data_IF_981698911599
#
_entry.id   IF_981698911599
#
_cell.length_a   1.000
_cell.length_b   1.000
_cell.length_c   1.000
_cell.angle_alpha   90.00
_cell.angle_beta   90.00
_cell.angle_gamma   90.00
#
_symmetry.space_group_name_H-M   'P 1'
#
loop_
_entity.id
_entity.type
_entity.pdbx_description
1 polymer ?
#
# COMPACT_ATOMS: atom_id res chain seq x y z
N UNK A 1 -31.44 23.38 -14.38
CA UNK A 1 -30.32 23.49 -15.12
C UNK A 1 -29.15 22.91 -13.88
N UNK A 2 -29.60 22.84 -12.38
CA UNK A 2 -28.98 22.15 -11.81
C UNK A 2 -28.54 20.70 -11.04
N UNK A 3 -29.68 19.89 -12.61
CA UNK A 3 -29.42 18.22 -12.00
C UNK A 3 -28.01 18.10 -12.74
N UNK A 4 -28.23 18.62 -14.09
CA UNK A 4 -27.22 17.64 -14.73
C UNK A 4 -24.93 18.45 -14.23
N UNK A 5 -25.31 19.57 -13.82
CA UNK A 5 -24.23 20.14 -13.26
C UNK A 5 -23.85 19.30 -11.59
N UNK A 6 -24.85 18.73 -11.19
CA UNK A 6 -24.75 18.06 -9.93
C UNK A 6 -24.31 16.08 -10.22
N UNK A 7 -24.68 15.91 -11.44
CA UNK A 7 -24.30 14.51 -11.72
C UNK A 7 -22.80 14.65 -12.47
N UNK A 8 -21.81 15.81 -12.74
CA UNK A 8 -20.95 16.11 -13.42
C UNK A 8 -20.34 16.22 -12.28
N UNK A 9 -20.67 16.52 -11.37
CA UNK A 9 -19.82 16.95 -10.23
C UNK A 9 -19.49 15.74 -9.18
N UNK A 10 -20.40 14.56 -9.33
CA UNK A 10 -20.55 13.22 -8.98
C UNK A 10 -19.73 12.07 -9.27
N UNK A 11 -19.70 12.30 -10.46
CA UNK A 11 -19.36 11.39 -11.43
C UNK A 11 -17.65 12.28 -11.93
N UNK A 12 -17.21 12.91 -11.60
CA UNK A 12 -15.76 13.91 -11.68
C UNK A 12 -15.01 13.66 -10.50
N UNK A 13 -16.06 13.47 -9.58
CA UNK A 13 -15.38 13.31 -7.74
C UNK A 13 -15.42 11.88 -7.61
N UNK A 14 -16.12 11.26 -8.18
CA UNK A 14 -16.21 9.66 -7.80
C UNK A 14 -15.61 9.01 -8.99
N UNK A 15 -14.54 9.87 -9.43
CA UNK A 15 -13.24 9.38 -10.57
C UNK A 15 -11.98 9.23 -9.93
N UNK A 16 -11.74 9.93 -8.33
CA UNK A 16 -10.38 10.24 -8.15
C UNK A 16 -10.05 8.56 -7.06
N UNK A 17 -9.62 7.96 -6.88
CA UNK A 17 -8.79 7.07 -6.59
C UNK A 17 -8.01 7.38 -5.46
N UNK A 18 -7.43 7.38 -4.53
CA UNK A 18 -6.34 7.79 -3.65
C UNK A 18 -5.00 7.57 -4.53
N UNK A 19 -4.21 8.67 -4.82
CA UNK A 19 -3.09 8.09 -6.02
C UNK A 19 -1.78 8.07 -4.88
N UNK A 20 -2.00 8.00 -3.32
CA UNK A 20 -1.04 7.69 -2.21
C UNK A 20 -1.53 7.29 -1.27
N UNK A 21 -0.87 6.18 -0.45
CA UNK A 21 -0.84 6.27 0.91
C UNK A 21 0.02 6.28 1.67
N UNK A 22 0.49 7.29 2.95
CA UNK A 22 1.76 7.39 3.83
C UNK A 22 0.99 7.41 5.00
N UNK A 23 0.85 6.40 6.13
CA UNK A 23 0.09 5.94 7.16
C UNK A 23 0.99 5.96 8.32
N UNK A 24 0.90 6.42 9.31
CA UNK A 24 2.11 5.97 10.51
C UNK A 24 1.29 4.66 11.23
N UNK A 25 2.15 3.85 11.71
CA UNK A 25 1.81 2.55 12.44
C UNK A 25 2.49 1.89 13.51
N UNK A 26 1.99 1.33 14.11
CA UNK A 26 2.96 0.75 15.92
C UNK A 26 4.26 0.34 15.26
N UNK A 27 5.70 0.83 15.21
CA UNK A 27 6.43 0.19 14.62
C UNK A 27 7.24 0.78 13.40
N UNK A 28 6.15 1.37 12.32
CA UNK A 28 6.36 1.82 11.31
C UNK A 28 5.87 2.64 10.55
N UNK A 29 5.64 2.59 9.37
CA UNK A 29 4.89 3.35 8.60
C UNK A 29 4.52 2.15 7.25
N UNK A 30 2.95 2.77 6.61
CA UNK A 30 2.18 1.63 5.69
C UNK A 30 2.55 3.05 4.58
N UNK A 31 3.36 2.31 3.53
CA UNK A 31 3.23 3.23 2.05
C UNK A 31 2.30 2.70 0.95
N UNK A 32 1.47 3.18 0.49
CA UNK A 32 1.44 2.43 -1.07
C UNK A 32 1.67 3.67 -1.99
N UNK A 33 2.22 3.72 -3.34
CA UNK A 33 2.12 4.26 -4.77
C UNK A 33 0.91 3.91 -5.52
N UNK A 34 0.60 4.85 -6.19
CA UNK A 34 -0.62 4.50 -7.47
C UNK A 34 -0.19 3.26 -8.56
N UNK A 35 -0.52 2.47 -8.25
CA UNK A 35 -0.39 1.05 -8.94
C UNK A 35 0.76 -0.01 -8.45
N UNK A 36 0.97 0.41 -7.54
CA UNK A 36 2.09 -0.23 -6.76
C UNK A 36 1.68 -1.22 -5.62
N UNK A 37 2.31 -2.02 -5.11
CA UNK A 37 2.07 -3.06 -3.86
C UNK A 37 1.77 -2.35 -2.78
N UNK A 38 1.19 -2.61 -1.42
CA UNK A 38 1.33 -1.74 -0.03
C UNK A 38 2.58 -2.69 0.57
N UNK A 39 3.43 -1.24 0.89
CA UNK A 39 4.89 -1.63 1.53
C UNK A 39 4.51 -1.04 3.25
N UNK A 40 5.08 -2.24 3.80
CA UNK A 40 5.03 -1.95 5.52
C UNK A 40 7.12 -1.50 5.38
N UNK A 41 7.17 -0.55 6.37
CA UNK A 41 8.40 0.12 6.96
C UNK A 41 8.74 0.17 7.56
N UNK A 42 9.70 0.26 7.97
CA UNK A 42 10.56 -0.17 9.63
C UNK A 42 11.06 1.53 9.30
N UNK A 43 10.70 2.12 10.67
CA UNK A 43 11.20 3.72 10.35
C UNK A 43 12.56 3.51 11.23
N UNK A 44 12.72 2.69 12.17
CA UNK A 44 14.10 2.33 12.56
C UNK A 44 15.07 1.97 12.02
N UNK A 45 15.34 1.07 10.75
CA UNK A 45 15.48 0.58 9.95
C UNK A 45 16.01 1.08 8.37
N UNK A 46 15.09 2.26 8.15
CA UNK A 46 15.04 3.03 6.67
C UNK A 46 14.62 1.86 5.93
N UNK A 47 13.71 0.65 6.01
CA UNK A 47 13.89 -0.32 5.26
C UNK A 47 12.12 -1.09 5.03
N UNK A 48 11.43 -1.42 3.84
CA UNK A 48 10.84 -2.22 3.83
C UNK A 48 10.52 -3.71 4.69
N UNK A 49 9.90 -3.90 5.06
CA UNK A 49 10.03 -5.36 5.87
C UNK A 49 9.00 -6.20 5.30
N UNK A 50 7.92 -5.63 4.40
CA UNK A 50 6.78 -6.66 3.31
C UNK A 50 6.51 -5.77 2.54
N UNK A 51 5.75 -6.34 1.59
CA UNK A 51 4.80 -6.05 0.27
C UNK A 51 3.47 -7.52 0.92
N UNK A 52 2.51 -6.42 0.43
CA UNK A 52 1.31 -6.67 -0.25
C UNK A 52 0.39 -6.58 -0.87
N UNK A 53 -0.47 -7.17 -1.82
CA UNK A 53 -0.91 -6.79 -2.73
C UNK A 53 -2.51 -6.18 -2.63
N UNK A 54 -2.75 -6.54 -1.41
CA UNK A 54 -4.22 -5.67 -1.17
C UNK A 54 -3.66 -4.96 0.33
N UNK A 55 -4.66 -3.97 0.65
CA UNK A 55 -3.94 -3.19 2.03
C UNK A 55 -4.17 -3.94 3.19
N UNK A 56 -2.88 -4.33 4.37
CA UNK A 56 -2.75 -5.12 5.26
C UNK A 56 -3.49 -4.84 6.38
N UNK A 57 -4.49 -5.69 7.26
CA UNK A 57 -4.88 -5.66 8.29
C UNK A 57 -4.32 -5.29 9.25
N UNK A 58 -4.92 -5.20 10.13
CA UNK A 58 -3.90 -4.70 11.49
C UNK A 58 -3.18 -5.96 12.25
N UNK A 59 -3.89 -7.24 11.80
CA UNK A 59 -3.09 -8.22 12.33
C UNK A 59 -2.26 -8.84 11.40
N UNK A 60 -1.91 -8.58 10.30
CA UNK A 60 -1.24 -8.71 9.41
C UNK A 60 0.24 -6.75 9.57
N UNK A 61 -0.02 -6.55 10.47
CA UNK A 61 0.53 -5.69 10.91
C UNK A 61 1.42 -5.93 12.17
N UNK A 62 0.68 -6.55 13.28
CA UNK A 62 1.15 -7.05 13.86
C UNK A 62 2.05 -7.80 13.94
N UNK A 63 1.97 -8.96 13.06
CA UNK A 63 2.75 -10.33 12.49
C UNK A 63 3.92 -9.54 11.56
N UNK A 64 4.22 -8.95 10.57
CA UNK A 64 4.94 -8.10 10.30
C UNK A 64 6.01 -7.62 11.43
N UNK A 65 5.40 -7.00 12.59
CA UNK A 65 6.01 -6.14 13.22
C UNK A 65 6.64 -6.94 14.60
N UNK A 66 6.06 -8.40 14.85
CA UNK A 66 6.50 -9.42 15.97
C UNK A 66 7.20 -10.65 15.25
N UNK A 67 7.75 -10.45 13.79
CA UNK A 67 8.23 -12.13 13.50
C UNK A 67 9.81 -11.48 13.23
N UNK A 68 10.66 -12.85 13.09
CA UNK A 68 11.91 -12.73 12.47
C UNK A 68 12.05 -12.99 10.96
N UNK A 69 11.22 -12.33 9.69
CA UNK A 69 11.56 -12.67 8.50
C UNK A 69 12.36 -11.90 7.94
N UNK A 70 13.17 -11.48 8.00
CA UNK A 70 14.04 -9.78 7.52
C UNK A 70 14.33 -10.28 5.91
N UNK A 71 14.12 -10.74 5.03
CA UNK A 71 14.77 -10.48 3.75
C UNK A 71 13.86 -11.38 2.65
N UNK A 72 13.77 -12.98 2.55
CA UNK A 72 13.84 -13.52 1.17
C UNK A 72 12.22 -13.30 1.10
N UNK A 73 11.23 -12.80 1.25
CA UNK A 73 10.01 -12.95 0.72
C UNK A 73 9.63 -11.68 -0.10
N UNK A 74 10.32 -10.44 0.35
CA UNK A 74 10.54 -9.41 -0.57
C UNK A 74 11.19 -9.20 -2.02
N UNK A 75 12.65 -10.55 -1.57
CA UNK A 75 12.94 -10.75 -3.21
C UNK A 75 12.11 -11.45 -3.92
N UNK A 76 11.10 -12.51 -3.97
CA UNK A 76 10.41 -13.70 -4.45
C UNK A 76 9.44 -12.58 -4.99
N UNK A 77 9.02 -11.69 -4.58
CA UNK A 77 7.54 -10.28 -5.07
C UNK A 77 8.17 -9.82 -6.26
N UNK A 78 9.53 -9.21 -6.04
CA UNK A 78 10.08 -8.31 -7.04
C UNK A 78 10.73 -9.48 -8.28
N UNK A 79 10.68 -10.44 -7.60
CA UNK A 79 11.13 -11.71 -8.94
C UNK A 79 9.57 -12.14 -9.89
N UNK A 80 8.42 -11.90 -9.66
CA UNK A 80 7.10 -12.19 -10.45
C UNK A 80 6.72 -10.99 -11.14
N UNK A 81 7.08 -9.90 -10.51
CA UNK A 81 6.93 -8.53 -11.09
C UNK A 81 7.98 -8.30 -13.13
N UNK A 82 8.80 -9.56 -12.89
CA UNK A 82 9.71 -9.20 -14.35
C UNK A 82 9.39 -10.62 -14.35
N UNK A 83 8.69 -11.28 -14.36
CA UNK A 83 7.80 -12.44 -15.19
C UNK A 83 6.71 -12.33 -15.74
N UNK A 84 5.89 -11.59 -15.54
CA UNK A 84 4.93 -10.82 -16.29
C UNK A 84 5.11 -9.92 -17.49
N UNK A 85 6.60 -9.21 -17.70
CA UNK A 85 6.98 -8.78 -19.25
C UNK A 85 7.77 -10.11 -20.49
#
# INVERSE_FOLDING_TARGET
>A
MGLAARRVRERFLNRFEPCYVLQPVMGGALLRTFGGPWQVWSVLENQVLAEFGDRPSSDDLERVFRGPQRSWLAQLQGFFRALQN
#
